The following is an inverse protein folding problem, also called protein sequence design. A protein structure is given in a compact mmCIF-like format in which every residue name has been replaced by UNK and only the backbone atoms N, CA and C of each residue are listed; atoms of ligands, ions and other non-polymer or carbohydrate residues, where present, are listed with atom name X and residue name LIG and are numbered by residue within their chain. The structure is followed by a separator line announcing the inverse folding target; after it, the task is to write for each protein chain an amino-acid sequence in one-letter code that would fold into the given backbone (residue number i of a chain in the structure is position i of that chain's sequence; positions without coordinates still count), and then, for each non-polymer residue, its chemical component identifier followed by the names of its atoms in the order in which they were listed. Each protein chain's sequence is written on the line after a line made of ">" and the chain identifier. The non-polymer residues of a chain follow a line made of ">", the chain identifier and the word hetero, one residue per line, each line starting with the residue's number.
data_IF_223416453718
#
_entry.id   IF_223416453718
#
_cell.length_a   1.000
_cell.length_b   1.000
_cell.length_c   1.000
_cell.angle_alpha   90.00
_cell.angle_beta   90.00
_cell.angle_gamma   90.00
#
_symmetry.space_group_name_H-M   'P 1'
#
loop_
_entity.id
_entity.type
_entity.pdbx_description
1 polymer ?
#
# COMPACT_ATOMS: atom_id res chain seq x y z
N UNK A 1 22.52 -1.18 10.00
CA UNK A 1 22.50 -2.29 9.67
C UNK A 1 21.61 -2.77 8.66
N UNK A 2 20.42 -2.30 8.59
CA UNK A 2 18.98 -2.22 7.63
C UNK A 2 19.53 -2.04 6.53
N UNK A 3 19.84 -0.49 6.06
CA UNK A 3 20.36 0.29 4.80
C UNK A 3 20.45 -0.83 3.88
N UNK A 4 21.97 -1.59 4.39
CA UNK A 4 22.55 -2.73 3.80
C UNK A 4 21.55 -3.92 3.17
N UNK A 5 20.88 -4.03 4.13
CA UNK A 5 19.47 -5.25 4.16
C UNK A 5 18.73 -5.20 3.03
N UNK A 6 18.04 -3.50 3.06
CA UNK A 6 17.40 -3.52 2.10
C UNK A 6 17.55 -3.24 0.45
N UNK A 7 18.58 -2.20 0.58
CA UNK A 7 19.10 -2.33 -0.66
C UNK A 7 19.51 -3.19 -1.37
N UNK A 8 19.83 -5.01 -0.79
CA UNK A 8 20.09 -5.98 -1.43
C UNK A 8 18.97 -6.71 -1.76
N UNK A 9 18.16 -6.49 -1.03
CA UNK A 9 16.59 -7.64 -1.38
C UNK A 9 16.25 -6.65 -2.69
N UNK A 10 16.59 -5.61 -2.99
CA UNK A 10 16.18 -4.37 -3.98
C UNK A 10 16.91 -4.95 -4.89
N UNK A 11 18.26 -4.98 -4.82
CA UNK A 11 18.86 -5.39 -5.96
C UNK A 11 19.40 -6.23 -6.59
N UNK A 12 18.76 -7.44 -6.18
CA UNK A 12 18.24 -8.79 -6.49
C UNK A 12 17.25 -8.72 -7.76
N UNK A 13 17.01 -7.82 -7.90
CA UNK A 13 15.57 -7.40 -8.79
C UNK A 13 15.88 -6.17 -10.30
N UNK A 14 16.50 -6.59 -10.65
CA UNK A 14 17.24 -6.40 -12.29
C UNK A 14 16.42 -5.07 -12.96
N UNK A 15 15.90 -3.99 -13.03
CA UNK A 15 15.69 -2.89 -13.78
C UNK A 15 15.78 -1.14 -13.21
N UNK A 16 15.11 -0.71 -14.33
CA UNK A 16 16.12 1.21 -14.54
C UNK A 16 15.12 2.03 -15.25
N UNK A 17 15.37 3.57 -14.51
CA UNK A 17 15.23 4.69 -14.82
C UNK A 17 14.16 5.27 -13.79
N UNK A 18 14.89 6.62 -13.55
CA UNK A 18 14.14 7.93 -12.74
C UNK A 18 12.96 8.31 -12.55
N UNK A 19 12.49 9.23 -11.56
CA UNK A 19 11.25 9.61 -10.74
C UNK A 19 11.56 10.66 -9.72
N UNK A 20 10.19 11.06 -9.12
CA UNK A 20 10.36 11.80 -7.52
C UNK A 20 8.97 11.02 -6.57
N UNK A 21 9.29 11.51 -5.19
CA UNK A 21 8.17 10.29 -4.30
C UNK A 21 7.57 11.80 -3.22
N UNK A 22 6.76 10.99 -2.77
CA UNK A 22 5.94 11.18 -1.62
C UNK A 22 6.11 10.09 -0.59
N UNK A 23 6.46 10.36 0.49
CA UNK A 23 6.14 9.69 2.08
C UNK A 23 5.18 9.98 2.42
N UNK A 24 4.04 9.28 3.09
CA UNK A 24 3.00 9.72 3.93
C UNK A 24 3.12 8.58 4.95
N UNK A 25 3.79 9.12 6.23
CA UNK A 25 3.09 8.39 7.71
C UNK A 25 1.67 7.97 8.10
N UNK A 26 1.16 7.45 7.93
CA UNK A 26 -0.23 7.27 8.60
C UNK A 26 0.16 6.93 10.32
N UNK A 27 -0.30 8.76 10.44
CA UNK A 27 -0.18 8.17 11.70
C UNK A 27 -2.20 7.48 12.56
N UNK A 28 -2.31 7.17 14.04
CA UNK A 28 -3.39 7.12 14.58
C UNK A 28 -4.01 8.10 14.08
N UNK A 29 -5.41 8.00 13.87
CA UNK A 29 -6.17 8.72 13.28
C UNK A 29 -6.59 10.32 13.97
N UNK A 30 -5.52 11.28 14.35
CA UNK A 30 -5.97 12.65 14.67
C UNK A 30 -6.04 13.75 13.57
N UNK A 31 -6.01 13.32 12.54
CA UNK A 31 -6.40 14.70 11.29
C UNK A 31 -7.69 14.86 10.67
N UNK A 32 -9.10 15.13 11.34
CA UNK A 32 -9.96 15.63 10.88
C UNK A 32 -9.95 16.57 9.94
N UNK A 33 -9.79 16.59 8.93
CA UNK A 33 -9.94 17.53 7.98
C UNK A 33 -11.64 17.66 7.49
N UNK A 34 -12.17 18.44 7.61
CA UNK A 34 -13.78 19.56 7.54
C UNK A 34 -13.45 20.14 5.95
N UNK A 35 -14.06 19.41 5.14
CA UNK A 35 -13.92 20.07 3.58
C UNK A 35 -15.76 20.22 3.84
N UNK A 36 -15.67 21.45 3.63
CA UNK A 36 -17.12 22.67 3.35
C UNK A 36 -17.49 22.32 1.93
N UNK A 37 -18.65 21.96 1.65
CA UNK A 37 -19.25 21.16 0.38
C UNK A 37 -18.83 22.79 -0.50
N UNK A 38 -18.22 22.23 -1.58
CA UNK A 38 -18.49 23.65 -2.40
C UNK A 38 -19.06 23.21 -3.29
N UNK A 39 -20.80 23.79 -3.32
CA UNK A 39 -21.57 23.36 -4.62
C UNK A 39 -20.44 23.41 -5.83
N UNK A 40 -19.88 22.85 -6.66
CA UNK A 40 -19.55 22.66 -7.81
C UNK A 40 -20.82 22.38 -8.86
N UNK A 41 -21.22 23.31 -10.17
CA UNK A 41 -21.64 22.85 -10.80
C UNK A 41 -21.37 22.14 -12.25
N UNK A 42 -19.94 21.58 -12.13
CA UNK A 42 -19.31 20.92 -13.04
C UNK A 42 -18.61 19.79 -12.91
N UNK A 43 -18.78 19.13 -13.79
CA UNK A 43 -18.09 17.95 -14.08
C UNK A 43 -17.29 17.07 -12.66
N UNK A 44 -17.49 16.23 -12.16
CA UNK A 44 -16.81 15.70 -10.83
C UNK A 44 -15.23 14.81 -11.34
N UNK A 45 -15.02 14.76 -12.94
CA UNK A 45 -13.54 14.48 -13.21
C UNK A 45 -12.23 15.02 -12.88
N UNK A 46 -12.26 16.38 -12.66
CA UNK A 46 -10.92 16.65 -12.22
C UNK A 46 -10.19 16.34 -10.53
N UNK A 47 -12.04 15.56 -9.74
CA UNK A 47 -11.64 15.12 -8.76
C UNK A 47 -11.46 13.53 -8.66
N UNK A 48 -11.49 12.82 -9.28
CA UNK A 48 -11.29 11.74 -9.89
C UNK A 48 -9.90 11.40 -9.30
N UNK A 49 -10.22 10.01 -7.76
CA UNK A 49 -8.71 9.54 -7.48
C UNK A 49 -9.46 7.93 -7.22
N UNK A 50 -8.03 7.20 -7.08
CA UNK A 50 -8.58 5.69 -6.14
C UNK A 50 -7.91 5.98 -5.26
N UNK A 51 -8.48 4.60 -3.75
CA UNK A 51 -8.33 4.89 -2.94
C UNK A 51 -8.01 3.36 -2.06
N UNK A 52 -7.10 3.39 -1.17
CA UNK A 52 -6.56 1.95 -1.03
C UNK A 52 -6.39 2.57 0.44
N UNK A 53 -7.48 1.78 1.43
CA UNK A 53 -7.50 2.29 2.55
C UNK A 53 -7.37 0.44 3.51
N UNK A 54 -6.68 1.02 4.99
CA UNK A 54 -6.72 -0.32 5.76
C UNK A 54 -7.04 -0.18 7.18
N UNK A 55 -8.00 -0.24 7.84
CA UNK A 55 -8.26 0.00 9.51
C UNK A 55 -7.69 -1.35 9.96
N UNK A 56 -7.30 -1.33 11.16
CA UNK A 56 -7.26 -1.94 12.14
C UNK A 56 -7.61 -2.08 13.09
N UNK A 57 -8.48 -2.37 14.02
CA UNK A 57 -8.78 -2.36 15.60
C UNK A 57 -7.78 -3.20 16.43
N UNK A 58 -7.53 -3.27 17.94
CA UNK A 58 -7.09 -3.36 18.72
C UNK A 58 -7.39 -5.14 19.10
N UNK A 59 -8.58 -5.41 18.70
CA UNK A 59 -8.81 -6.80 18.86
C UNK A 59 -8.78 -8.08 17.88
N UNK A 60 -7.53 -7.27 16.57
CA UNK A 60 -7.34 -8.67 15.70
C UNK A 60 -8.12 -8.11 14.62
N UNK A 61 -9.20 -7.66 14.33
CA UNK A 61 -10.17 -7.10 13.19
C UNK A 61 -9.65 -6.14 12.57
N UNK A 62 -9.61 -6.45 10.71
CA UNK A 62 -9.55 -5.70 10.26
C UNK A 62 -10.77 -5.43 8.90
N UNK A 63 -10.61 -4.30 8.24
CA UNK A 63 -10.96 -3.80 7.24
C UNK A 63 -10.01 -3.26 6.20
N UNK A 64 -10.29 -3.75 4.71
CA UNK A 64 -9.78 -2.63 3.69
C UNK A 64 -10.70 -2.40 2.93
N UNK A 65 -10.59 -1.24 2.46
CA UNK A 65 -11.31 -0.80 1.48
C UNK A 65 -10.11 -0.13 -0.10
N UNK A 66 -10.77 -0.85 -1.41
CA UNK A 66 -9.77 -0.48 -2.43
C UNK A 66 -10.69 -0.25 -3.65
N UNK A 67 -10.37 1.02 -4.55
CA UNK A 67 -10.99 1.19 -5.68
C UNK A 67 -9.54 1.66 -6.40
N UNK A 68 -9.03 1.27 -8.10
CA UNK A 68 -8.39 1.72 -9.23
C UNK A 68 -7.17 0.66 -9.11
N UNK A 69 -6.24 1.49 -9.62
CA UNK A 69 -4.76 0.68 -10.31
C UNK A 69 -3.91 0.28 -8.91
N UNK A 70 -3.89 1.26 -7.85
CA UNK A 70 -2.96 0.49 -6.71
C UNK A 70 -3.50 -0.89 -6.35
N UNK A 71 -2.60 -1.17 -5.01
CA UNK A 71 -2.95 -2.38 -4.65
C UNK A 71 -2.40 -2.24 -3.36
N UNK A 72 -3.00 -3.58 -2.81
CA UNK A 72 -3.26 -4.36 -1.15
C UNK A 72 -2.38 -5.31 -0.71
N UNK A 73 -1.14 -5.38 -0.27
CA UNK A 73 -0.82 -6.45 0.07
C UNK A 73 -0.87 -7.00 1.72
N UNK A 74 -0.75 -7.81 1.86
CA UNK A 74 -0.79 -8.72 3.71
C UNK A 74 0.19 -9.32 3.84
N UNK A 75 0.51 -9.34 5.12
CA UNK A 75 1.82 -10.50 5.47
C UNK A 75 0.88 -11.20 6.50
N UNK A 76 0.86 -12.96 6.40
CA UNK A 76 0.48 -13.67 7.22
C UNK A 76 1.74 -14.36 8.25
N UNK A 77 1.35 -15.36 8.67
CA UNK A 77 2.13 -16.49 8.87
C UNK A 77 2.56 -17.44 7.97
N UNK A 78 2.13 -17.47 7.15
CA UNK A 78 2.43 -17.81 5.33
C UNK A 78 3.63 -17.42 4.51
N UNK A 79 3.52 -16.16 4.88
CA UNK A 79 4.08 -15.11 4.27
C UNK A 79 3.46 -13.89 3.88
N UNK A 80 3.68 -13.16 2.55
CA UNK A 80 3.26 -12.18 2.13
C UNK A 80 2.26 -12.60 0.97
N UNK A 81 1.08 -11.88 0.72
CA UNK A 81 -0.14 -11.96 -0.28
C UNK A 81 -0.19 -11.00 -0.58
N UNK A 82 -1.07 -11.21 -1.77
CA UNK A 82 -1.25 -10.33 -2.29
C UNK A 82 -3.10 -10.43 -1.96
N UNK A 83 -3.69 -9.22 -0.89
CA UNK A 83 -4.82 -9.48 -0.68
C UNK A 83 -6.12 -7.97 -1.51
N UNK A 84 -5.34 -7.21 -2.50
CA UNK A 84 -6.62 -6.69 -3.19
C UNK A 84 -5.59 -6.45 -4.44
N UNK A 85 -5.33 -6.97 -5.35
CA UNK A 85 -4.44 -6.81 -6.86
C UNK A 85 -5.27 -5.25 -7.27
N UNK A 86 -4.19 -4.61 -8.45
CA UNK A 86 -4.90 -3.31 -8.68
C UNK A 86 -6.29 -3.93 -9.89
N UNK A 87 -6.77 -2.97 -10.14
CA UNK A 87 -8.16 -2.67 -10.89
C UNK A 87 -7.64 -2.06 -12.13
N UNK A 88 -7.66 -2.72 -13.05
CA UNK A 88 -7.19 -2.41 -14.76
C UNK A 88 -8.61 -2.84 -14.83
N UNK A 89 -9.47 -2.17 -15.71
CA UNK A 89 -10.68 -2.59 -16.24
C UNK A 89 -10.29 -3.63 -17.07
N UNK A 90 -11.75 -3.54 -18.08
CA UNK A 90 -11.41 -4.52 -19.36
C UNK A 90 -10.93 -4.46 -20.45
N UNK A 91 -9.98 -3.28 -20.40
CA UNK A 91 -9.16 -2.69 -21.23
C UNK A 91 -7.64 -2.45 -20.30
N UNK A 92 -6.53 -2.69 -20.60
CA UNK A 92 -5.22 -2.68 -19.71
C UNK A 92 -5.12 -1.02 -19.31
N UNK A 93 -6.22 0.00 -20.03
CA UNK A 93 -5.64 1.17 -19.72
C UNK A 93 -7.29 2.55 -19.00
N UNK A 94 -7.85 1.47 -18.31
CA UNK A 94 -9.37 1.61 -17.87
C UNK A 94 -8.46 1.62 -16.32
N UNK A 95 -8.67 2.74 -15.71
CA UNK A 95 -8.77 3.05 -14.37
C UNK A 95 -10.10 3.07 -13.37
N UNK A 96 -10.30 2.73 -12.78
CA UNK A 96 -11.76 2.92 -11.76
C UNK A 96 -11.32 3.92 -11.04
N UNK A 97 -12.57 5.36 -10.83
CA UNK A 97 -12.02 5.91 -9.59
C UNK A 97 -13.27 6.42 -8.69
N UNK A 98 -13.60 7.04 -7.38
CA UNK A 98 -14.39 7.40 -5.89
C UNK A 98 -15.80 8.31 -7.23
N UNK A 99 -15.26 8.61 -7.75
CA UNK A 99 -16.28 10.04 -8.60
C UNK A 99 -17.32 9.02 -9.77
N UNK A 100 -16.84 7.83 -10.33
CA UNK A 100 -17.52 7.17 -10.91
C UNK A 100 -19.11 6.98 -10.43
N UNK A 101 -20.04 6.40 -11.77
CA UNK A 101 -21.10 6.28 -11.63
C UNK A 101 -21.33 5.04 -10.94
N UNK A 102 -20.54 4.22 -11.17
CA UNK A 102 -20.71 2.87 -10.85
C UNK A 102 -19.35 2.18 -9.77
N UNK A 103 -19.07 3.63 -9.02
CA UNK A 103 -17.53 3.09 -8.37
C UNK A 103 -17.97 2.30 -6.83
N UNK A 104 -19.52 2.38 -6.46
CA UNK A 104 -19.97 1.53 -5.71
C UNK A 104 -19.83 0.21 -6.04
N UNK A 105 -19.38 -0.42 -7.15
CA UNK A 105 -19.87 -1.45 -7.74
C UNK A 105 -18.41 -2.16 -7.76
N UNK A 106 -17.59 -1.23 -8.03
CA UNK A 106 -16.30 -1.67 -8.47
C UNK A 106 -15.17 -1.12 -7.02
N UNK A 107 -15.68 -0.95 -5.53
CA UNK A 107 -15.12 -0.71 -4.86
C UNK A 107 -15.09 -2.51 -3.74
N UNK A 108 -14.62 -2.95 -3.71
CA UNK A 108 -13.15 -3.91 -3.21
C UNK A 108 -13.36 -3.90 -1.28
N UNK A 109 -14.02 -4.38 -0.62
CA UNK A 109 -14.54 -4.35 0.32
C UNK A 109 -13.85 -5.76 1.17
N UNK A 110 -12.46 -6.10 1.81
CA UNK A 110 -12.25 -6.97 2.46
C UNK A 110 -12.13 -6.45 3.93
N UNK A 111 -12.99 -7.59 4.53
CA UNK A 111 -12.84 -7.53 6.35
C UNK A 111 -12.90 -8.87 6.81
N UNK A 112 -11.85 -9.17 7.63
CA UNK A 112 -11.41 -10.44 7.99
C UNK A 112 -11.01 -9.88 9.95
N UNK A 113 -11.08 -10.94 10.26
CA UNK A 113 -10.75 -11.53 11.77
C UNK A 113 -9.26 -12.54 11.92
N UNK A 114 -9.02 -13.18 10.67
CA UNK A 114 -8.09 -13.97 10.76
C UNK A 114 -6.15 -12.86 11.11
N UNK A 115 -5.80 -13.40 12.01
CA UNK A 115 -4.31 -12.54 11.74
C UNK A 115 -3.61 -12.48 10.56
N UNK A 116 -3.10 -11.35 10.61
CA UNK A 116 -2.45 -10.73 9.48
C UNK A 116 -1.37 -9.34 9.49
N UNK A 117 -0.26 -10.18 10.03
CA UNK A 117 1.06 -9.36 10.29
C UNK A 117 1.00 -7.52 10.56
N UNK A 118 0.61 -7.47 8.77
CA UNK A 118 1.35 -5.80 8.60
C UNK A 118 0.28 -5.83 7.37
N UNK A 119 0.27 -4.63 6.89
CA UNK A 119 -0.44 -4.40 5.36
C UNK A 119 0.56 -3.40 4.67
N UNK A 120 0.59 -3.48 3.31
CA UNK A 120 1.41 -2.68 2.22
C UNK A 120 0.33 -2.49 1.66
N UNK A 121 0.14 -0.76 1.16
CA UNK A 121 -0.87 -0.25 0.15
C UNK A 121 0.50 0.41 -0.62
N UNK A 122 -0.25 0.58 -1.53
CA UNK A 122 0.99 1.27 -2.69
C UNK A 122 -0.15 1.74 -4.19
N UNK A 123 0.66 2.61 -4.39
CA UNK A 123 -0.13 3.59 -5.93
C UNK A 123 0.85 2.53 -7.00
N UNK A 124 0.10 2.34 -8.34
CA UNK A 124 0.19 1.64 -9.52
C UNK A 124 1.53 1.90 -10.14
N UNK A 125 2.37 3.05 -9.88
CA UNK A 125 4.11 3.40 -10.15
C UNK A 125 4.71 2.02 -9.10
N UNK A 126 4.83 1.80 -8.55
CA UNK A 126 5.15 0.54 -7.13
C UNK A 126 4.93 -0.47 -7.95
N UNK A 127 3.69 -0.71 -8.97
CA UNK A 127 3.30 -2.46 -8.69
C UNK A 127 4.01 -3.21 -8.80
N UNK A 128 5.16 -3.00 -10.20
CA UNK A 128 6.21 -3.93 -11.08
C UNK A 128 6.90 -4.31 -10.06
N UNK A 129 7.63 -3.49 -9.29
CA UNK A 129 8.34 -3.47 -7.89
C UNK A 129 7.92 -4.49 -7.11
N UNK A 130 6.51 -4.23 -6.55
CA UNK A 130 5.80 -5.14 -5.61
C UNK A 130 5.13 -6.31 -5.86
N UNK A 131 4.45 -6.30 -6.42
CA UNK A 131 3.67 -7.73 -6.75
C UNK A 131 3.72 -7.88 -8.68
N UNK A 132 3.90 -9.51 -8.95
CA UNK A 132 3.08 -9.85 -10.23
C UNK A 132 1.55 -10.22 -9.91
N UNK A 133 0.84 -9.64 -10.24
CA UNK A 133 -0.93 -10.45 -10.04
C UNK A 133 -0.98 -11.53 -10.70
N UNK A 134 -0.40 -11.20 -11.87
CA UNK A 134 -0.70 -12.82 -12.69
C UNK A 134 0.00 -14.24 -12.15
N UNK A 135 0.27 -13.84 -11.53
CA UNK A 135 1.43 -14.85 -10.63
C UNK A 135 0.93 -15.16 -9.52
N UNK A 136 0.28 -14.44 -8.60
CA UNK A 136 0.09 -14.05 -7.37
C UNK A 136 0.79 -13.79 -6.34
N UNK A 137 2.26 -13.28 -6.96
CA UNK A 137 3.51 -13.25 -6.16
C UNK A 137 3.53 -12.00 -5.63
N UNK A 138 4.04 -11.75 -4.19
CA UNK A 138 4.57 -10.38 -3.77
C UNK A 138 6.13 -10.60 -3.88
N UNK A 139 7.10 -9.71 -4.32
CA UNK A 139 8.30 -9.69 -4.46
C UNK A 139 8.84 -10.00 -2.78
N UNK A 140 10.04 -10.44 -2.42
CA UNK A 140 10.91 -11.21 -1.44
C UNK A 140 10.89 -9.63 -0.28
N UNK A 141 11.71 -9.02 -0.58
CA UNK A 141 11.54 -7.57 -0.32
C UNK A 141 10.46 -6.97 0.74
N UNK A 142 9.38 -7.42 0.34
CA UNK A 142 8.30 -6.94 0.81
C UNK A 142 8.08 -7.56 2.53
N UNK A 143 8.97 -9.14 2.38
CA UNK A 143 8.22 -9.42 3.75
C UNK A 143 9.48 -8.75 4.17
N UNK A 144 10.88 -8.57 3.72
CA UNK A 144 11.82 -8.00 4.80
C UNK A 144 11.62 -6.52 5.47
N UNK A 145 10.54 -5.81 4.43
CA UNK A 145 9.97 -4.51 5.08
C UNK A 145 9.19 -4.71 5.55
N UNK A 146 8.28 -5.76 6.01
CA UNK A 146 7.34 -5.55 6.80
C UNK A 146 7.31 -6.00 8.06
N UNK A 147 8.23 -6.68 8.17
CA UNK A 147 8.90 -8.05 9.52
C UNK A 147 10.04 -6.79 9.88
N UNK A 148 10.28 -5.65 9.41
CA UNK A 148 11.84 -5.00 9.73
C UNK A 148 10.63 -3.89 10.71
N UNK A 149 9.46 -3.86 10.42
CA UNK A 149 8.65 -2.24 11.12
C UNK A 149 8.02 -3.10 12.48
N UNK A 150 8.64 -4.28 12.70
CA UNK A 150 8.38 -4.63 13.98
C UNK A 150 9.52 -4.61 14.91
N UNK A 151 10.85 -5.09 14.14
CA UNK A 151 12.10 -4.64 14.98
C UNK A 151 12.87 -4.06 15.27
N UNK A 152 12.54 -2.85 14.22
CA UNK A 152 13.58 -1.15 13.88
C UNK A 152 12.24 -0.37 14.62
N UNK A 153 13.43 1.00 15.38
CA UNK A 153 12.28 2.47 15.71
C UNK A 153 12.07 2.66 14.35
N UNK A 154 10.52 3.52 14.14
CA UNK A 154 9.95 3.56 13.37
C UNK A 154 10.20 5.08 12.59
N UNK A 155 11.88 5.40 13.14
CA UNK A 155 12.47 6.71 12.79
C UNK A 155 13.09 5.99 12.09
N UNK A 156 14.10 4.78 11.69
CA UNK A 156 14.81 4.03 11.32
C UNK A 156 13.96 3.72 9.86
N UNK A 157 13.56 2.52 10.56
CA UNK A 157 12.72 2.20 8.80
C UNK A 157 12.11 3.33 7.90
N UNK A 158 11.47 4.43 8.54
CA UNK A 158 11.34 5.47 7.38
C UNK A 158 12.60 6.67 6.73
N UNK A 159 13.76 6.24 7.12
CA UNK A 159 14.39 6.39 7.21
C UNK A 159 15.23 5.65 5.75
N UNK A 160 15.45 4.10 6.22
CA UNK A 160 15.95 3.92 5.30
C UNK A 160 14.40 3.46 4.07
N UNK A 161 13.76 3.35 4.29
CA UNK A 161 12.23 3.15 3.00
C UNK A 161 12.72 4.42 2.29
N UNK A 162 12.94 5.50 2.84
CA UNK A 162 13.47 6.90 1.42
C UNK A 162 14.52 6.44 1.04
N UNK A 163 15.36 6.27 1.26
CA UNK A 163 16.53 5.58 1.08
C UNK A 163 16.45 4.85 -0.22
N UNK A 164 15.75 3.64 0.09
CA UNK A 164 15.34 2.70 -0.65
C UNK A 164 14.58 2.88 -1.91
N UNK A 165 13.18 3.60 -1.47
CA UNK A 165 12.51 4.59 -2.60
C UNK A 165 13.61 4.98 -3.68
N UNK A 166 14.36 6.77 -3.38
CA UNK A 166 15.13 7.05 -3.71
C UNK A 166 16.01 6.12 -4.78
N UNK A 167 16.80 5.28 -4.08
CA UNK A 167 17.98 4.09 -4.50
C UNK A 167 17.53 3.14 -5.47
N UNK A 168 16.26 3.19 -5.46
CA UNK A 168 15.78 1.63 -6.12
C UNK A 168 14.59 1.62 -6.59
N UNK A 169 13.74 2.40 -6.52
CA UNK A 169 12.13 2.99 -7.08
C UNK A 169 12.47 4.19 -7.69
N UNK A 170 12.59 4.90 -8.00
CA UNK A 170 12.61 5.89 -8.11
C UNK A 170 13.16 5.96 -9.47
N UNK A 171 14.39 5.48 -9.76
CA UNK A 171 15.54 4.87 -10.84
C UNK A 171 14.77 3.64 -11.42
N UNK A 172 13.33 3.26 -11.32
CA UNK A 172 12.60 2.48 -12.12
C UNK A 172 11.47 2.51 -12.80
N UNK A 173 10.87 3.92 -12.16
CA UNK A 173 9.21 4.55 -12.86
C UNK A 173 9.29 5.63 -12.96
N UNK A 174 8.51 6.42 -13.97
CA UNK A 174 8.18 8.24 -14.22
C UNK A 174 6.76 8.42 -13.71
N UNK A 175 6.36 7.80 -12.94
CA UNK A 175 4.57 7.64 -11.91
C UNK A 175 5.33 7.67 -10.65
N UNK A 176 4.18 9.07 -9.70
CA UNK A 176 4.52 9.19 -8.24
C UNK A 176 4.07 8.02 -8.44
N UNK A 177 5.41 7.90 -6.69
CA UNK A 177 5.46 6.11 -6.13
C UNK A 177 4.70 6.72 -4.48
N UNK A 178 3.84 5.87 -4.23
CA UNK A 178 3.43 6.14 -3.04
C UNK A 178 3.14 4.46 -2.19
N UNK A 179 3.93 4.38 -1.19
CA UNK A 179 3.94 3.46 -0.37
C UNK A 179 3.35 3.63 1.25
N UNK A 180 2.51 3.16 1.71
CA UNK A 180 2.15 3.55 2.92
C UNK A 180 1.92 2.09 3.81
N UNK A 181 2.37 1.70 4.76
CA UNK A 181 2.88 0.48 5.78
C UNK A 181 2.15 0.38 7.17
N UNK A 182 1.83 -0.66 7.15
CA UNK A 182 0.81 -0.57 8.70
C UNK A 182 0.97 -1.99 9.60
N UNK A 183 1.75 -1.56 10.37
CA UNK A 183 2.02 -2.82 11.09
C UNK A 183 1.43 -2.91 12.90
N UNK A 184 1.42 -4.51 13.23
CA UNK A 184 0.66 -4.12 14.47
C UNK A 184 1.13 -5.27 15.02
N UNK A 185 1.60 -5.43 16.59
CA UNK A 185 1.73 -6.11 17.61
C UNK A 185 0.34 -6.76 18.33
N UNK A 186 -0.34 -7.62 17.55
CA UNK A 186 -1.84 -8.45 18.32
C UNK A 186 -1.23 -9.38 18.90
N UNK A 187 -0.64 -9.50 20.32
CA UNK A 187 -1.29 -10.61 20.87
C UNK A 187 -2.03 -10.32 21.07
N UNK A 188 -2.97 -11.61 20.69
CA UNK A 188 -4.07 -11.93 21.37
C UNK A 188 -4.05 -12.26 22.73
N UNK A 189 -4.57 -10.73 23.76
CA UNK A 189 -5.10 -11.04 24.94
C UNK A 189 -6.28 -11.62 25.10
N UNK A 190 -5.96 -13.18 24.98
CA UNK A 190 -7.67 -13.83 24.99
C UNK A 190 -6.61 -15.30 25.51
N UNK A 191 -5.95 -15.34 26.59
CA UNK A 191 -5.25 -16.45 27.49
C UNK A 191 -5.57 -16.20 28.62
N UNK A 192 -7.26 -15.98 28.91
CA UNK A 192 -7.12 -15.91 30.76
C UNK A 192 -8.15 -16.49 30.96
#
# INVERSE_FOLDING_TARGET
>A
MARGKLQSAFRKQNFAANGRTKTHRLRPANDLKVCRKSSFSSSLRPFSCTLAAAVLNWDGRWITAHIGDGGITALDENGPFILSAPQKGEFANVTYFITDRDAAQNVRIIRNTSPVRSFALFSDGLENLLIRPEESLVAPAMSDILTWLDEAEPQEVTEALHTALEDVFLPRTTDDCTLALLSGNWQTQNAS
#
